data_IF_444858869763
#
_entry.id   IF_444858869763
#
_cell.length_a   1.000
_cell.length_b   1.000
_cell.length_c   1.000
_cell.angle_alpha   90.00
_cell.angle_beta   90.00
_cell.angle_gamma   90.00
#
_symmetry.space_group_name_H-M   'P 1'
#
loop_
_entity.id
_entity.type
_entity.pdbx_description
1 polymer ?
#
# COMPACT_ATOMS: atom_id res chain seq x y z
N UNK A 1 20.66 1.58 2.16
CA UNK A 1 21.23 1.68 0.51
C UNK A 1 19.74 2.56 -0.13
N UNK A 2 19.82 3.63 -0.30
CA UNK A 2 18.64 4.14 -0.74
C UNK A 2 18.74 3.87 -2.08
N UNK A 3 17.95 2.73 -2.73
CA UNK A 3 17.56 2.65 -4.13
C UNK A 3 16.69 3.45 -4.28
N UNK A 4 17.14 4.15 -5.28
CA UNK A 4 15.85 5.24 -5.87
C UNK A 4 15.56 4.69 -6.71
N UNK A 5 14.43 3.88 -6.71
CA UNK A 5 13.44 3.27 -7.70
C UNK A 5 12.25 4.19 -7.56
N UNK A 6 11.84 5.51 -8.26
CA UNK A 6 11.14 6.65 -7.96
C UNK A 6 9.06 6.09 -8.18
N UNK A 7 9.10 4.86 -8.45
CA UNK A 7 7.81 3.77 -7.76
C UNK A 7 7.27 2.94 -7.05
N UNK A 8 8.45 2.74 -6.20
CA UNK A 8 7.76 1.78 -5.06
C UNK A 8 7.62 2.53 -3.81
N UNK A 9 6.29 2.65 -2.98
CA UNK A 9 6.55 2.83 -1.86
C UNK A 9 6.10 1.81 -0.57
N UNK A 10 6.50 1.92 0.12
CA UNK A 10 6.45 0.85 1.40
C UNK A 10 5.74 1.97 2.53
N UNK A 11 4.20 1.04 3.12
CA UNK A 11 2.98 1.56 3.65
C UNK A 11 2.97 0.87 4.65
N UNK A 12 3.06 1.59 6.22
CA UNK A 12 2.48 0.33 7.26
C UNK A 12 1.33 0.90 7.33
N UNK A 13 0.47 -0.40 7.58
CA UNK A 13 -1.00 -0.92 7.62
C UNK A 13 -1.27 -0.77 9.50
N UNK A 14 -2.23 -0.05 9.48
CA UNK A 14 -2.61 -0.16 11.03
C UNK A 14 -3.02 -1.35 11.15
N UNK A 15 -3.86 -2.18 10.95
CA UNK A 15 -4.57 -3.48 10.78
C UNK A 15 -4.06 -4.50 9.69
N UNK A 16 -3.41 -5.47 10.64
CA UNK A 16 -3.03 -6.99 9.63
C UNK A 16 -4.51 -7.27 8.70
N UNK A 17 -4.11 -7.15 7.23
CA UNK A 17 -5.07 -7.56 6.20
C UNK A 17 -4.78 -9.02 5.37
N UNK A 18 -5.66 -10.19 4.88
CA UNK A 18 -5.08 -10.46 4.34
C UNK A 18 -5.23 -10.42 2.74
N UNK A 19 -4.07 -10.65 1.86
CA UNK A 19 -3.66 -10.41 0.44
C UNK A 19 -3.01 -11.37 -0.14
N UNK A 20 -3.10 -10.99 -1.04
CA UNK A 20 -1.90 -11.96 -2.03
C UNK A 20 -0.64 -11.19 -2.56
N UNK A 21 0.66 -11.53 -3.20
CA UNK A 21 1.16 -11.18 -4.26
C UNK A 21 1.09 -10.73 -5.75
N UNK A 22 0.86 -9.42 -5.98
CA UNK A 22 0.20 -8.86 -7.13
C UNK A 22 -0.54 -8.47 -7.61
N UNK A 23 -1.55 -8.39 -5.88
CA UNK A 23 -2.96 -8.23 -6.03
C UNK A 23 -3.41 -6.75 -6.42
N UNK A 24 -4.07 -6.08 -6.87
CA UNK A 24 -4.10 -4.95 -7.03
C UNK A 24 -4.86 -3.91 -6.02
N UNK A 25 -4.33 -3.05 -5.53
CA UNK A 25 -4.41 -1.95 -4.43
C UNK A 25 -4.79 -0.85 -4.92
N UNK A 26 -6.06 0.10 -4.59
CA UNK A 26 -6.08 1.41 -4.44
C UNK A 26 -5.88 2.45 -3.17
N UNK A 27 -5.09 3.45 -3.35
CA UNK A 27 -5.17 4.27 -2.32
C UNK A 27 -5.81 5.64 -2.34
N UNK A 28 -6.64 5.61 -1.29
CA UNK A 28 -7.35 7.44 -1.50
C UNK A 28 -6.23 7.92 -0.31
N UNK A 29 -6.88 9.14 -0.30
CA UNK A 29 -6.41 10.33 0.81
C UNK A 29 -7.63 10.90 1.08
N UNK A 30 -7.88 11.18 2.52
CA UNK A 30 -9.03 12.14 3.08
C UNK A 30 -8.60 13.92 2.97
N UNK A 31 -9.32 14.11 1.84
CA UNK A 31 -9.94 15.33 1.68
C UNK A 31 -10.82 15.98 1.60
N UNK A 32 -10.70 17.25 2.37
CA UNK A 32 -12.27 17.76 3.02
C UNK A 32 -13.46 16.81 3.44
N UNK A 33 -12.93 15.95 4.35
CA UNK A 33 -13.89 14.92 4.80
C UNK A 33 -14.64 14.06 3.87
N UNK A 34 -13.73 13.81 2.48
CA UNK A 34 -14.48 12.55 1.52
C UNK A 34 -12.90 11.99 1.41
N UNK A 35 -13.07 10.61 1.08
CA UNK A 35 -12.05 9.72 0.63
C UNK A 35 -11.70 10.42 -0.63
N UNK A 36 -10.79 10.79 -1.30
CA UNK A 36 -10.39 10.98 -3.10
C UNK A 36 -9.68 9.57 -3.44
N UNK A 37 -9.57 9.23 -4.19
CA UNK A 37 -8.68 8.33 -5.04
C UNK A 37 -7.38 8.87 -5.67
N UNK A 38 -6.10 8.58 -4.97
CA UNK A 38 -4.76 9.43 -5.40
C UNK A 38 -4.11 8.85 -5.99
N UNK A 39 -4.80 7.13 -6.57
CA UNK A 39 -3.93 6.63 -7.32
C UNK A 39 -4.16 5.08 -6.94
N UNK A 40 -3.39 3.88 -7.83
CA UNK A 40 -3.64 2.81 -7.59
C UNK A 40 -2.41 2.17 -8.23
N UNK A 41 -2.09 0.57 -7.57
CA UNK A 41 -0.95 0.02 -7.22
C UNK A 41 -1.04 -1.74 -7.47
N UNK A 42 0.00 -2.33 -7.73
CA UNK A 42 0.43 -3.71 -7.46
C UNK A 42 1.32 -3.93 -5.56
N UNK A 43 0.63 -5.20 -4.85
CA UNK A 43 1.22 -5.47 -3.99
C UNK A 43 2.96 -6.39 -4.07
N UNK A 44 3.63 -5.86 -4.07
CA UNK A 44 5.03 -6.57 -5.01
C UNK A 44 5.87 -7.77 -3.36
N UNK A 45 6.15 -6.41 -2.24
CA UNK A 45 6.52 -7.43 -1.35
C UNK A 45 5.78 -7.04 0.17
N UNK A 46 5.77 -7.94 1.37
CA UNK A 46 4.83 -7.48 2.30
C UNK A 46 5.54 -8.55 3.18
N UNK A 47 5.46 -8.01 4.70
CA UNK A 47 5.89 -8.43 5.88
C UNK A 47 4.30 -9.73 6.90
N UNK A 48 5.00 -10.16 6.76
CA UNK A 48 3.38 -11.46 7.74
C UNK A 48 3.52 -10.92 8.58
N UNK A 49 2.22 -11.41 9.65
CA UNK A 49 2.47 -11.09 11.15
C UNK A 49 2.38 -13.34 11.50
N UNK A 50 3.03 -13.70 12.29
CA UNK A 50 2.93 -14.92 12.82
C UNK A 50 2.27 -15.14 14.04
N UNK A 51 1.02 -15.74 13.79
CA UNK A 51 0.18 -15.65 15.29
C UNK A 51 1.20 -15.97 16.10
#
# INVERSE_FOLDING_TARGET
>A
MMVKDDKIMRVALNNPVCTGLQEKVAFSRRLNNKFRLIGWGIITDGKTITL
#
